data_IF_555259150981
#
_entry.id   IF_555259150981
#
_cell.length_a   1.000
_cell.length_b   1.000
_cell.length_c   1.000
_cell.angle_alpha   90.00
_cell.angle_beta   90.00
_cell.angle_gamma   90.00
#
_symmetry.space_group_name_H-M   'P 1'
#
loop_
_entity.id
_entity.type
_entity.pdbx_description
1 polymer ?
#
# COMPACT_ATOMS: atom_id res chain seq x y z
N UNK A 1 10.43 -5.96 -23.36
CA UNK A 1 8.74 -6.67 -23.55
C UNK A 1 9.27 -7.67 -25.06
N UNK A 2 8.98 -8.97 -25.34
CA UNK A 2 9.31 -9.70 -26.67
C UNK A 2 8.18 -9.76 -27.37
N UNK A 3 7.65 -9.23 -28.66
CA UNK A 3 6.26 -9.88 -28.63
C UNK A 3 6.59 -10.79 -29.42
N UNK A 4 7.48 -11.46 -29.80
CA UNK A 4 7.83 -12.45 -30.65
C UNK A 4 7.58 -12.72 -32.42
N UNK A 5 7.95 -13.09 -32.76
CA UNK A 5 8.01 -13.18 -34.70
C UNK A 5 6.88 -13.26 -35.12
N UNK A 6 6.45 -12.43 -36.72
CA UNK A 6 5.32 -12.41 -36.80
C UNK A 6 6.17 -13.07 -38.03
N UNK A 7 5.09 -13.94 -39.00
CA UNK A 7 4.94 -14.56 -40.03
C UNK A 7 3.78 -14.22 -41.16
N UNK A 8 4.23 -13.86 -42.19
CA UNK A 8 3.14 -13.46 -43.00
C UNK A 8 3.57 -14.55 -44.54
N UNK A 9 2.81 -14.69 -45.56
CA UNK A 9 2.81 -15.78 -46.81
C UNK A 9 2.03 -15.65 -47.18
N UNK A 10 2.17 -15.30 -48.73
CA UNK A 10 0.97 -14.90 -50.20
C UNK A 10 0.65 -16.41 -50.26
N UNK A 11 -0.77 -16.52 -51.06
CA UNK A 11 -0.97 -17.72 -51.98
C UNK A 11 -0.25 -18.39 -52.75
N UNK A 12 1.35 -17.98 -53.11
CA UNK A 12 1.88 -18.92 -53.63
C UNK A 12 2.79 -19.08 -52.89
N UNK A 13 3.05 -18.93 -51.65
CA UNK A 13 4.37 -19.77 -50.76
C UNK A 13 4.92 -18.81 -50.68
N UNK A 14 5.13 -17.66 -50.92
CA UNK A 14 6.01 -16.34 -50.57
C UNK A 14 5.99 -15.61 -49.29
N UNK A 15 7.70 -16.03 -48.28
CA UNK A 15 7.63 -14.73 -47.04
C UNK A 15 7.04 -13.65 -47.46
N UNK A 16 6.60 -13.05 -46.85
CA UNK A 16 6.16 -11.40 -46.63
C UNK A 16 6.93 -10.35 -45.56
N UNK A 17 6.98 -9.26 -45.74
CA UNK A 17 7.41 -8.56 -44.37
C UNK A 17 6.07 -7.99 -43.91
N UNK A 18 6.04 -8.09 -42.27
CA UNK A 18 4.84 -7.47 -41.93
C UNK A 18 5.60 -6.74 -41.11
N UNK A 19 4.22 -5.33 -40.76
CA UNK A 19 5.17 -4.33 -39.82
C UNK A 19 3.80 -4.47 -38.79
N UNK A 20 4.19 -3.73 -37.98
CA UNK A 20 2.81 -3.62 -36.69
C UNK A 20 3.20 -2.02 -36.09
N UNK A 21 1.60 -1.80 -35.49
CA UNK A 21 1.42 -0.36 -35.13
C UNK A 21 1.76 -0.51 -33.50
N UNK A 22 2.61 -1.52 -33.09
CA UNK A 22 3.15 -1.82 -31.84
C UNK A 22 3.59 -0.72 -31.23
N UNK A 23 3.71 0.22 -29.47
CA UNK A 23 4.21 1.38 -29.21
C UNK A 23 5.75 1.14 -29.15
N UNK A 24 6.58 2.28 -29.25
CA UNK A 24 7.70 1.67 -28.21
C UNK A 24 7.77 1.47 -26.76
N UNK A 25 6.75 1.76 -25.88
CA UNK A 25 6.24 0.92 -24.65
C UNK A 25 4.84 1.06 -24.84
N UNK A 26 4.70 -0.18 -23.85
CA UNK A 26 2.99 -0.54 -23.18
C UNK A 26 2.79 0.39 -21.87
N UNK A 27 1.48 1.31 -22.41
CA UNK A 27 0.68 1.57 -21.31
C UNK A 27 0.13 0.77 -20.69
N UNK A 28 -0.19 1.13 -18.93
CA UNK A 28 -1.07 -0.03 -18.36
C UNK A 28 -2.11 0.06 -18.75
N UNK A 29 -2.86 -1.54 -18.85
CA UNK A 29 -4.23 -2.09 -19.42
C UNK A 29 -3.43 -2.87 -20.78
N UNK A 30 -4.95 -2.69 -21.33
CA UNK A 30 -5.01 -3.37 -22.53
C UNK A 30 -4.38 -2.62 -23.69
N UNK A 31 -3.23 -3.20 -24.70
CA UNK A 31 -2.75 -2.46 -25.51
C UNK A 31 -3.05 -3.26 -26.94
N UNK A 32 -3.65 -3.54 -27.79
CA UNK A 32 -4.24 -3.94 -29.32
C UNK A 32 -2.96 -3.60 -30.39
N UNK A 33 -2.10 -4.47 -30.73
CA UNK A 33 -1.31 -4.34 -31.52
C UNK A 33 -1.86 -5.36 -33.07
N UNK A 34 -1.80 -4.50 -34.01
CA UNK A 34 -2.30 -5.00 -35.39
C UNK A 34 -0.55 -5.22 -36.22
N UNK A 35 -1.02 -6.21 -36.58
CA UNK A 35 0.22 -6.73 -37.73
C UNK A 35 -0.37 -6.44 -39.39
N UNK A 36 0.37 -5.70 -40.21
CA UNK A 36 -0.06 -5.45 -41.59
C UNK A 36 0.82 -6.43 -42.65
N UNK A 37 0.83 -6.69 -43.34
CA UNK A 37 1.71 -7.40 -44.65
C UNK A 37 0.76 -6.87 -45.97
N UNK A 38 1.63 -6.25 -46.78
CA UNK A 38 1.09 -6.18 -47.98
C UNK A 38 2.22 -7.01 -48.91
N UNK A 39 1.33 -7.60 -50.27
CA UNK A 39 2.00 -8.47 -51.20
C UNK A 39 2.25 -7.70 -52.33
N UNK A 40 2.87 -7.86 -53.49
CA UNK A 40 3.39 -7.22 -54.45
C UNK A 40 2.25 -6.75 -55.66
N UNK A 41 1.27 -7.80 -55.34
CA UNK A 41 0.06 -7.14 -55.88
C UNK A 41 -0.73 -5.71 -55.33
N UNK A 42 -0.52 -5.58 -54.11
CA UNK A 42 -1.65 -4.38 -53.24
C UNK A 42 -2.42 -5.23 -52.04
N UNK A 43 -2.24 -6.47 -51.98
CA UNK A 43 -3.59 -7.56 -51.19
C UNK A 43 -2.86 -7.21 -50.03
N UNK A 44 -3.78 -7.04 -48.65
CA UNK A 44 -3.55 -7.05 -47.41
C UNK A 44 -3.98 -7.79 -46.37
N UNK A 45 -2.91 -8.29 -45.19
CA UNK A 45 -3.38 -8.96 -44.49
C UNK A 45 -3.06 -8.91 -43.35
N UNK A 46 -4.46 -8.58 -42.38
CA UNK A 46 -3.88 -8.30 -40.73
C UNK A 46 -4.21 -9.36 -39.95
N UNK A 47 -3.57 -8.87 -38.54
CA UNK A 47 -3.66 -9.81 -37.59
C UNK A 47 -3.47 -8.99 -36.02
N UNK A 48 -3.90 -9.77 -35.06
CA UNK A 48 -3.97 -8.70 -34.11
C UNK A 48 -3.20 -9.48 -32.94
N UNK A 49 -2.99 -8.81 -31.90
CA UNK A 49 -2.27 -9.57 -30.51
C UNK A 49 -2.64 -8.34 -29.02
N UNK A 50 -3.28 -8.92 -28.39
CA UNK A 50 -3.78 -8.32 -27.28
C UNK A 50 -2.34 -8.62 -26.64
N UNK A 51 -2.10 -7.21 -25.90
CA UNK A 51 -0.62 -7.08 -24.68
C UNK A 51 -1.53 -6.56 -23.25
N UNK A 52 -1.74 -6.99 -22.47
CA UNK A 52 -1.65 -7.15 -21.25
C UNK A 52 -0.77 -6.40 -20.48
N UNK A 53 -0.68 -5.14 -19.99
CA UNK A 53 0.22 -4.64 -18.70
C UNK A 53 -0.74 -4.64 -17.62
N UNK A 54 -0.48 -4.86 -16.76
CA UNK A 54 -0.46 -5.17 -15.29
C UNK A 54 0.05 -4.97 -14.20
N UNK A 55 0.01 -3.64 -13.08
CA UNK A 55 0.57 -3.22 -11.94
C UNK A 55 0.72 -4.91 -11.18
N UNK A 56 1.91 -5.25 -10.47
CA UNK A 56 2.32 -6.03 -9.69
C UNK A 56 2.82 -5.68 -8.36
N UNK A 57 3.42 -4.64 -8.29
CA UNK A 57 4.32 -3.82 -7.56
C UNK A 57 3.00 -3.04 -6.00
N UNK A 58 3.45 -3.83 -4.89
CA UNK A 58 2.67 -3.33 -3.77
C UNK A 58 3.26 -1.65 -3.58
N UNK A 59 2.43 -1.07 -2.78
CA UNK A 59 2.96 0.28 -2.49
C UNK A 59 3.95 -0.13 -1.21
N UNK A 60 5.00 1.15 -1.44
CA UNK A 60 6.04 1.22 -0.34
C UNK A 60 5.15 2.15 1.04
N UNK A 61 5.00 1.14 2.06
CA UNK A 61 4.30 1.42 2.89
C UNK A 61 5.75 1.96 4.21
N UNK A 62 5.73 3.00 5.18
CA UNK A 62 6.44 3.14 6.33
C UNK A 62 5.82 3.70 7.39
N UNK A 63 5.93 3.26 8.56
CA UNK A 63 5.21 3.44 9.56
C UNK A 63 5.47 4.85 10.59
N UNK A 64 4.97 4.86 11.24
CA UNK A 64 5.25 6.42 12.11
C UNK A 64 6.51 5.62 12.94
N UNK A 65 7.25 6.59 14.14
CA UNK A 65 8.18 5.46 14.74
C UNK A 65 7.08 5.42 16.16
N UNK A 66 8.01 4.05 16.44
CA UNK A 66 7.29 3.59 18.03
C UNK A 66 7.41 4.93 18.97
N UNK A 67 6.22 4.47 19.90
CA UNK A 67 5.94 5.69 20.61
C UNK A 67 5.85 4.79 22.06
N UNK A 68 6.34 5.72 23.12
CA UNK A 68 6.60 5.43 24.79
C UNK A 68 6.22 6.41 25.56
N UNK A 69 4.80 6.14 26.40
CA UNK A 69 3.87 7.34 26.99
C UNK A 69 3.69 7.04 28.55
N UNK A 70 3.57 7.55 29.51
CA UNK A 70 3.13 7.53 30.82
C UNK A 70 0.99 7.63 30.91
N UNK A 71 1.18 6.43 31.82
CA UNK A 71 -0.33 6.39 31.45
C UNK A 71 -0.91 7.34 32.69
N UNK A 72 -2.29 7.35 32.00
CA UNK A 72 -3.15 8.56 32.75
C UNK A 72 -4.36 8.35 33.05
N UNK A 73 -5.00 7.09 32.57
CA UNK A 73 -5.64 6.41 32.83
C UNK A 73 -5.85 5.13 32.79
N UNK A 74 -7.07 4.05 32.80
CA UNK A 74 -6.83 2.74 33.27
C UNK A 74 -6.10 2.47 31.72
N UNK A 75 -7.16 3.30 30.36
CA UNK A 75 -6.64 3.21 29.21
C UNK A 75 -6.37 5.24 28.59
N UNK A 76 -5.02 4.86 28.00
CA UNK A 76 -4.06 6.07 27.53
C UNK A 76 -4.51 6.01 26.15
N UNK A 77 -5.46 7.26 25.78
CA UNK A 77 -5.31 8.07 24.70
C UNK A 77 -3.59 8.26 23.88
N UNK A 78 -3.26 7.62 22.82
CA UNK A 78 -2.18 7.59 22.37
C UNK A 78 -2.10 8.84 20.69
N UNK A 79 -1.37 9.82 20.28
CA UNK A 79 -1.37 9.92 19.53
C UNK A 79 -0.38 9.32 18.40
N UNK A 80 -0.80 8.64 17.66
CA UNK A 80 0.18 7.66 16.55
C UNK A 80 1.38 8.00 15.83
N UNK A 81 0.96 9.71 15.30
CA UNK A 81 1.33 10.46 13.93
C UNK A 81 0.79 9.72 12.68
N UNK A 82 1.24 9.61 11.73
CA UNK A 82 0.86 8.99 10.36
C UNK A 82 1.66 8.73 9.83
N UNK A 83 1.52 7.21 9.09
CA UNK A 83 2.59 6.62 8.29
C UNK A 83 2.10 7.22 6.57
N UNK A 84 3.19 6.77 6.10
CA UNK A 84 3.41 7.76 4.78
C UNK A 84 3.54 6.44 3.36
N UNK A 85 2.66 6.31 2.50
CA UNK A 85 2.48 5.21 1.48
C UNK A 85 2.85 6.20 0.55
N UNK A 86 3.56 5.43 -0.74
CA UNK A 86 4.02 5.86 -2.08
C UNK A 86 3.55 4.90 -3.20
N UNK A 87 3.31 4.29 -4.20
CA UNK A 87 3.47 3.79 -4.87
C UNK A 87 3.70 4.65 -6.46
N UNK A 88 4.67 3.31 -7.24
CA UNK A 88 4.57 4.03 -8.71
C UNK A 88 4.35 4.22 -9.55
N UNK A 89 2.62 3.51 -9.98
CA UNK A 89 1.50 4.18 -10.52
C UNK A 89 0.35 4.80 -9.80
N UNK A 90 0.50 4.59 -8.50
CA UNK A 90 -0.62 5.14 -7.99
C UNK A 90 -0.28 6.48 -6.92
N UNK A 91 1.19 6.70 -6.78
CA UNK A 91 1.88 7.89 -6.02
C UNK A 91 1.46 7.57 -5.05
N UNK A 92 0.87 8.55 -3.95
CA UNK A 92 0.48 8.94 -2.87
C UNK A 92 -0.26 7.86 -2.17
N UNK A 93 -0.36 7.45 -1.21
CA UNK A 93 -1.54 6.44 -1.29
C UNK A 93 -2.05 7.01 0.42
N UNK A 94 -3.26 6.53 0.75
CA UNK A 94 -4.06 6.79 2.51
C UNK A 94 -3.43 5.32 2.76
N UNK A 95 -2.71 5.12 4.20
CA UNK A 95 -3.18 4.15 5.05
C UNK A 95 -4.09 4.15 6.07
N UNK A 96 -4.70 2.69 6.63
CA UNK A 96 -5.67 2.77 7.72
C UNK A 96 -4.23 2.03 8.74
N UNK A 97 -5.45 1.75 9.64
CA UNK A 97 -4.69 1.09 10.59
C UNK A 97 -5.37 0.53 11.71
N UNK A 98 -5.43 -0.41 12.62
CA UNK A 98 -6.02 -1.43 13.49
C UNK A 98 -5.84 -0.84 14.92
N UNK A 99 -5.26 0.64 15.59
CA UNK A 99 -4.92 0.98 16.30
C UNK A 99 -6.72 0.85 17.39
N UNK A 100 -6.47 1.14 18.62
CA UNK A 100 -7.40 0.83 19.58
C UNK A 100 -7.48 2.31 19.81
N UNK A 101 -8.85 2.98 20.16
CA UNK A 101 -9.15 3.95 20.63
C UNK A 101 -8.13 4.96 21.82
N UNK A 102 -8.04 3.96 22.73
CA UNK A 102 -7.17 3.92 23.67
C UNK A 102 -6.28 2.78 23.77
N UNK A 103 -5.31 2.74 24.86
CA UNK A 103 -4.28 1.80 24.69
C UNK A 103 -4.37 1.05 26.00
N UNK A 104 -4.21 0.20 26.83
CA UNK A 104 -4.03 -0.76 28.35
C UNK A 104 -2.60 -0.30 28.52
N UNK A 105 -2.19 -0.45 29.58
CA UNK A 105 -0.82 -0.47 30.13
C UNK A 105 -0.34 -1.99 29.05
N UNK A 106 1.04 -1.45 29.06
CA UNK A 106 1.98 -2.23 28.40
C UNK A 106 2.04 -2.44 27.02
N UNK A 107 2.39 -2.88 26.64
CA UNK A 107 2.98 -2.55 24.63
C UNK A 107 1.51 -3.15 23.39
N UNK A 108 1.56 -2.37 22.56
CA UNK A 108 0.48 -2.63 21.58
C UNK A 108 1.16 -2.43 20.77
N UNK A 109 0.90 -3.41 19.43
CA UNK A 109 1.34 -3.56 18.30
C UNK A 109 -0.18 -2.90 17.83
N UNK A 110 0.77 -2.05 16.81
CA UNK A 110 -0.54 -1.22 15.78
C UNK A 110 0.39 -1.88 14.44
N UNK A 111 -0.86 -2.29 13.67
CA UNK A 111 -0.79 -2.77 12.19
C UNK A 111 -1.31 -1.81 11.55
N UNK A 112 0.09 -1.03 10.13
CA UNK A 112 -0.95 -0.40 9.10
C UNK A 112 -0.76 -1.59 7.60
N UNK A 113 -1.53 -0.54 7.18
CA UNK A 113 -2.18 -1.68 6.08
C UNK A 113 -2.44 -0.49 5.23
N UNK A 114 -1.86 -0.64 3.69
CA UNK A 114 -2.06 0.17 2.68
C UNK A 114 -2.43 -0.91 1.62
N UNK A 115 -3.66 -0.33 0.75
CA UNK A 115 -3.57 -0.95 -0.71
C UNK A 115 -3.75 0.04 -2.01
N UNK A 116 -3.36 -0.53 -3.11
CA UNK A 116 -3.31 0.60 -4.16
C UNK A 116 -4.45 -0.09 -5.63
N UNK A 117 -4.32 0.64 -6.50
CA UNK A 117 -6.09 0.14 -7.38
C UNK A 117 -5.94 -0.86 -8.03
N UNK A 118 -4.57 -1.68 -8.25
CA UNK A 118 -4.29 -2.86 -8.87
C UNK A 118 -4.69 -4.03 -7.92
N UNK A 119 -4.97 -3.97 -6.15
CA UNK A 119 -5.15 -4.53 -5.17
C UNK A 119 -3.86 -5.37 -4.52
N UNK A 120 -2.56 -4.87 -4.71
CA UNK A 120 -1.36 -4.85 -4.26
C UNK A 120 -1.68 -4.47 -2.74
N UNK A 121 -0.82 -4.78 -1.64
CA UNK A 121 -1.03 -4.45 -0.44
C UNK A 121 0.15 -4.65 0.39
N UNK A 122 0.45 -3.50 1.29
CA UNK A 122 1.93 -3.53 1.67
C UNK A 122 1.31 -3.34 3.84
N UNK A 123 1.97 -3.85 4.33
CA UNK A 123 1.46 -3.67 5.63
C UNK A 123 3.27 -3.58 6.44
N UNK A 124 2.73 -2.56 7.75
CA UNK A 124 4.03 -2.25 8.67
C UNK A 124 3.71 -2.11 9.65
N UNK A 125 4.33 -1.97 11.00
CA UNK A 125 4.11 -2.08 12.45
C UNK A 125 4.50 -0.94 13.22
N UNK A 126 3.95 -0.44 14.11
CA UNK A 126 4.26 0.69 15.11
C UNK A 126 3.90 -0.22 16.17
N UNK A 127 5.11 -0.15 17.49
CA UNK A 127 4.56 -0.40 18.63
C UNK A 127 4.65 0.62 19.67
N UNK A 128 3.72 0.53 20.74
CA UNK A 128 2.89 1.64 21.31
C UNK A 128 3.03 0.99 22.74
N UNK A 129 3.86 1.37 24.12
CA UNK A 129 4.03 1.05 25.20
C UNK A 129 3.74 1.90 26.17
N UNK A 130 2.87 1.83 27.32
CA UNK A 130 1.99 2.80 28.09
C UNK A 130 2.79 2.39 29.36
N UNK A 131 3.57 2.73 29.62
CA UNK A 131 4.07 2.22 31.49
C UNK A 131 3.22 3.11 32.49
N UNK A 132 3.61 2.78 33.67
CA UNK A 132 3.03 4.06 35.08
C UNK A 132 4.40 4.03 35.80
N UNK A 133 4.95 5.19 36.04
CA UNK A 133 5.94 5.40 36.55
C UNK A 133 5.68 6.51 37.89
N UNK A 134 4.39 6.54 37.71
CA UNK A 134 3.91 7.33 39.31
C UNK A 134 3.71 7.35 40.62
N UNK A 135 4.44 7.30 41.58
CA UNK A 135 4.31 6.25 43.01
C UNK A 135 2.86 6.76 43.38
N UNK A 136 2.42 5.83 44.15
CA UNK A 136 1.91 6.25 45.21
C UNK A 136 1.71 7.16 46.04
N UNK A 137 0.84 8.16 46.32
CA UNK A 137 0.59 9.26 47.73
C UNK A 137 -0.06 8.64 48.87
N UNK A 138 0.26 8.67 49.74
CA UNK A 138 -0.40 9.04 51.33
C UNK A 138 -0.70 10.07 52.15
N UNK A 139 -2.07 9.93 52.46
CA UNK A 139 -2.07 11.68 53.57
C UNK A 139 -2.43 11.32 55.04
N UNK A 140 -2.06 11.52 55.64
CA UNK A 140 -2.39 11.02 56.95
C UNK A 140 -3.87 11.33 57.72
N UNK A 141 -4.67 11.30 58.12
CA UNK A 141 -5.79 11.80 58.85
C UNK A 141 -5.51 13.20 59.46
N UNK A 142 -6.64 13.97 59.40
CA UNK A 142 -6.71 15.24 60.18
C UNK A 142 -7.22 14.48 61.33
N UNK A 143 -6.02 15.34 62.66
CA UNK A 143 -6.37 14.71 64.42
C UNK A 143 -7.86 15.72 64.45
N UNK A 144 -8.62 15.50 65.20
CA UNK A 144 -10.05 16.63 65.66
C UNK A 144 -9.29 15.70 66.68
N UNK A 145 -9.10 17.13 67.77
CA UNK A 145 -9.32 16.60 69.92
C UNK A 145 -10.37 17.00 69.93
N UNK A 146 -11.37 16.08 70.20
CA UNK A 146 -12.22 16.31 70.64
C UNK A 146 -12.11 16.88 72.39
N UNK A 147 -12.36 18.55 72.60
CA UNK A 147 -12.52 18.82 74.06
C UNK A 147 -13.92 18.64 74.49
N UNK A 148 -13.90 17.54 75.58
CA UNK A 148 -14.74 17.19 75.87
C UNK A 148 -15.23 18.20 77.40
N UNK A 149 -16.49 18.75 77.18
CA UNK A 149 -16.67 19.63 78.30
C UNK A 149 -16.95 18.90 79.38
N UNK A 150 -16.14 19.24 80.96
CA UNK A 150 -16.57 18.93 82.03
C UNK A 150 -17.99 19.14 81.98
#
# INVERSE_FOLDING_TARGET
>A
MNLGTVTATDGAGNALAATSNAPAGFPLGATVVTYTATDASGQIATATQMVTVVDTTPPLLTSPPNVVIEANNVLTSVPLGNAAAIDLVDGVLASSNDAPVAFPMGTTTVTYTVGDSAGNVSTAVQTVTVVDTTPPRITPPTSSFGTSPD
#
